data_IF_274432566555
#
_entry.id   IF_274432566555
#
_cell.length_a   1.000
_cell.length_b   1.000
_cell.length_c   1.000
_cell.angle_alpha   90.00
_cell.angle_beta   90.00
_cell.angle_gamma   90.00
#
_symmetry.space_group_name_H-M   'P 1'
#
loop_
_entity.id
_entity.type
_entity.pdbx_description
1 polymer ?
#
# COMPACT_ATOMS: atom_id res chain seq x y z
N UNK A 1 12.69 -17.80 0.12
CA UNK A 1 12.44 -17.42 -0.86
C UNK A 1 11.24 -16.13 -0.95
N UNK A 2 11.52 -15.32 -1.58
CA UNK A 2 10.71 -14.46 -1.76
C UNK A 2 9.87 -14.69 -2.68
N UNK A 3 8.54 -14.14 -3.43
CA UNK A 3 7.74 -13.95 -4.36
C UNK A 3 7.03 -12.28 -4.64
N UNK A 4 7.40 -12.33 -5.71
CA UNK A 4 6.46 -10.68 -6.11
C UNK A 4 5.00 -10.77 -6.19
N UNK A 5 4.19 -9.96 -5.48
CA UNK A 5 2.91 -10.14 -4.66
C UNK A 5 1.90 -9.24 -5.93
N UNK A 6 2.53 -8.17 -6.08
CA UNK A 6 2.23 -6.59 -7.04
C UNK A 6 3.05 -5.56 -7.05
N UNK A 7 2.58 -5.16 -8.28
CA UNK A 7 3.39 -4.12 -8.88
C UNK A 7 2.67 -2.56 -9.23
N UNK A 8 2.76 -1.86 -8.88
CA UNK A 8 2.49 -0.46 -8.81
C UNK A 8 2.22 -0.25 -10.66
N UNK A 9 1.32 0.95 -11.25
CA UNK A 9 1.36 1.56 -12.10
C UNK A 9 2.69 2.63 -11.67
N UNK A 10 3.58 3.55 -12.86
CA UNK A 10 4.40 3.97 -12.39
C UNK A 10 3.92 5.33 -11.62
N UNK A 11 4.55 5.46 -10.33
CA UNK A 11 5.01 6.40 -9.20
C UNK A 11 3.95 7.72 -9.46
N UNK A 12 2.82 8.14 -8.93
CA UNK A 12 2.50 9.83 -9.54
C UNK A 12 3.01 10.35 -8.02
N UNK A 13 3.28 11.97 -8.39
CA UNK A 13 3.14 12.97 -7.29
C UNK A 13 2.32 12.58 -6.03
N UNK A 14 1.25 12.18 -5.69
CA UNK A 14 0.30 11.67 -4.58
C UNK A 14 0.56 10.53 -4.40
N UNK A 15 1.13 9.58 -5.05
CA UNK A 15 1.65 8.22 -3.99
C UNK A 15 3.15 8.79 -3.18
N UNK A 16 3.94 9.07 -4.30
CA UNK A 16 5.09 9.80 -3.32
C UNK A 16 5.09 11.03 -2.05
N UNK A 17 3.71 11.32 -1.98
CA UNK A 17 3.67 12.13 -1.11
C UNK A 17 3.89 13.40 -1.30
N UNK A 18 4.24 13.79 -2.35
CA UNK A 18 5.04 15.27 -3.26
C UNK A 18 3.84 16.19 -3.32
N UNK A 19 3.81 17.31 -2.87
CA UNK A 19 3.05 18.62 -3.48
C UNK A 19 3.17 18.88 -4.53
N UNK A 20 1.96 18.85 -5.31
CA UNK A 20 2.02 19.50 -6.81
C UNK A 20 1.58 21.25 -6.47
N UNK A 21 1.66 21.42 -5.57
CA UNK A 21 1.65 22.97 -5.23
C UNK A 21 1.31 22.85 -3.49
N UNK A 22 1.77 24.47 -2.91
CA UNK A 22 1.95 25.21 -1.58
C UNK A 22 0.27 24.59 -0.94
N UNK A 23 -0.90 24.55 -1.64
CA UNK A 23 -2.37 24.61 -1.12
C UNK A 23 -2.55 22.58 -1.19
N UNK A 24 -1.76 21.88 -1.76
CA UNK A 24 -1.91 20.18 -1.64
C UNK A 24 -2.24 19.64 -0.76
N UNK A 25 -3.45 19.44 0.15
CA UNK A 25 -3.19 18.28 0.96
C UNK A 25 -2.64 17.16 0.48
N UNK A 26 -1.77 16.99 0.91
CA UNK A 26 -1.12 15.11 0.61
C UNK A 26 -1.73 14.09 1.38
N UNK A 27 -1.93 13.26 0.65
CA UNK A 27 -2.53 12.15 1.02
C UNK A 27 -1.96 11.40 1.77
N UNK A 28 -0.83 11.14 1.88
CA UNK A 28 -0.21 10.52 3.16
C UNK A 28 -0.49 8.77 2.93
N UNK A 29 -0.58 8.43 1.48
CA UNK A 29 -0.87 6.76 1.28
C UNK A 29 -1.03 6.77 -0.62
N UNK A 30 -0.59 5.12 -0.56
CA UNK A 30 -0.30 4.80 -1.77
C UNK A 30 -2.06 3.90 -1.91
N UNK A 31 -2.95 4.16 -3.00
CA UNK A 31 -3.77 2.72 -3.64
C UNK A 31 -3.02 1.27 -3.67
N UNK A 32 -4.17 0.44 -3.48
CA UNK A 32 -3.31 -0.98 -3.68
C UNK A 32 -4.96 -1.26 -5.12
N UNK A 33 -4.33 -0.92 -6.36
CA UNK A 33 -5.17 -1.46 -7.11
C UNK A 33 -4.76 -2.78 -8.19
N UNK A 34 -4.77 -2.87 -9.00
CA UNK A 34 -4.82 -4.09 -10.37
C UNK A 34 -3.38 -4.12 -10.33
N UNK A 35 -3.03 -2.75 -10.22
CA UNK A 35 -1.08 -2.41 -10.62
C UNK A 35 -0.77 -2.79 -12.14
N UNK A 36 0.16 -3.39 -12.15
CA UNK A 36 0.97 -4.13 -13.78
C UNK A 36 0.46 -5.77 -14.03
N UNK A 37 0.05 -5.79 -12.73
CA UNK A 37 -0.02 -7.51 -12.56
C UNK A 37 -1.62 -7.73 -13.07
N UNK A 38 -2.13 -6.55 -13.42
CA UNK A 38 -3.40 -6.60 -13.76
C UNK A 38 -4.35 -7.67 -12.99
N UNK A 39 -4.59 -7.50 -11.69
CA UNK A 39 -5.16 -8.14 -10.72
C UNK A 39 -6.53 -7.91 -10.67
N UNK A 40 -7.56 -9.28 -10.71
CA UNK A 40 -9.05 -9.06 -11.32
C UNK A 40 -9.16 -8.41 -9.85
N UNK A 41 -9.29 -8.78 -9.21
CA UNK A 41 -9.84 -8.77 -8.00
C UNK A 41 -9.26 -8.16 -6.42
N UNK A 42 -8.65 -6.94 -7.19
CA UNK A 42 -7.63 -6.02 -6.36
C UNK A 42 -8.42 -5.56 -4.84
N UNK A 43 -9.96 -5.56 -5.19
CA UNK A 43 -11.00 -4.84 -4.29
C UNK A 43 -10.66 -5.55 -2.83
N UNK A 44 -10.40 -6.86 -2.62
CA UNK A 44 -10.15 -7.69 -1.94
C UNK A 44 -8.97 -8.36 -1.85
N UNK A 45 -8.10 -8.93 -2.70
CA UNK A 45 -6.93 -9.57 -3.18
C UNK A 45 -5.99 -9.24 -2.01
N UNK A 46 -5.80 -8.00 -1.80
CA UNK A 46 -4.60 -7.83 -0.62
C UNK A 46 -4.73 -7.83 0.56
N UNK A 47 -6.29 -7.45 0.81
CA UNK A 47 -6.89 -7.90 2.54
C UNK A 47 -6.53 -9.36 2.54
N UNK A 48 -7.38 -10.32 2.11
CA UNK A 48 -8.02 -11.51 1.90
C UNK A 48 -6.70 -12.81 1.50
N UNK A 49 -5.83 -12.21 0.73
CA UNK A 49 -4.70 -12.89 0.34
C UNK A 49 -3.03 -12.40 0.49
N UNK A 50 -2.96 -11.44 0.71
CA UNK A 50 -1.71 -10.53 0.55
C UNK A 50 -1.24 -10.70 1.70
N UNK A 51 -2.28 -10.08 3.01
CA UNK A 51 -2.33 -9.62 4.37
C UNK A 51 -3.23 -10.38 4.96
N UNK A 52 -3.14 -11.63 4.81
CA UNK A 52 -4.23 -12.50 5.26
C UNK A 52 -4.20 -12.44 6.65
N UNK A 53 -3.37 -12.85 7.22
CA UNK A 53 -2.21 -12.80 8.23
C UNK A 53 -2.47 -12.22 9.86
N UNK A 54 -2.90 -11.02 9.15
CA UNK A 54 -2.42 -9.73 9.93
C UNK A 54 -3.46 -9.54 10.73
N UNK A 55 -3.32 -8.74 11.98
CA UNK A 55 -4.71 -8.44 13.00
C UNK A 55 -5.42 -7.40 12.52
N UNK A 56 -6.37 -7.57 11.23
CA UNK A 56 -7.16 -6.55 10.94
C UNK A 56 -8.18 -6.55 11.82
N UNK A 57 -8.73 -5.12 12.66
CA UNK A 57 -9.81 -4.67 13.44
C UNK A 57 -9.99 -3.12 13.16
N UNK A 58 -11.33 -2.69 13.71
CA UNK A 58 -12.01 -2.20 13.21
C UNK A 58 -11.52 -1.02 14.80
N UNK A 59 -10.45 -0.31 14.65
CA UNK A 59 -10.07 0.71 15.76
C UNK A 59 -10.77 1.68 15.92
N UNK A 60 -11.48 2.33 14.74
CA UNK A 60 -11.91 3.33 15.04
C UNK A 60 -13.49 3.64 14.44
N UNK A 61 -14.12 3.77 15.87
CA UNK A 61 -16.20 3.75 15.78
C UNK A 61 -16.56 4.47 14.84
N UNK A 62 -16.40 5.69 14.65
CA UNK A 62 -16.66 6.34 13.71
C UNK A 62 -16.63 6.22 12.32
N UNK A 63 -15.70 4.91 11.44
CA UNK A 63 -16.17 4.43 10.72
C UNK A 63 -15.67 2.99 10.66
N UNK A 64 -16.86 2.34 10.80
CA UNK A 64 -17.07 0.88 11.10
C UNK A 64 -17.37 0.10 9.89
N UNK A 65 -16.59 0.99 8.84
CA UNK A 65 -17.05 0.09 8.01
C UNK A 65 -15.59 -0.01 6.71
N UNK A 66 -14.17 0.12 7.66
CA UNK A 66 -12.81 0.36 7.71
C UNK A 66 -12.00 -0.31 8.68
N UNK A 67 -11.60 -1.17 8.40
CA UNK A 67 -10.70 -2.20 8.72
C UNK A 67 -9.19 -1.42 8.64
N UNK A 68 -8.00 -1.96 9.90
CA UNK A 68 -6.79 -1.48 9.74
C UNK A 68 -6.30 -2.18 10.82
N UNK A 69 -4.75 -2.82 9.91
CA UNK A 69 -3.53 -3.35 10.53
C UNK A 69 -2.32 -2.59 9.88
N UNK A 70 -1.91 -3.36 10.78
CA UNK A 70 -0.42 -2.98 10.98
C UNK A 70 0.65 -4.08 10.29
N UNK A 71 1.87 -3.76 9.62
CA UNK A 71 2.50 -4.53 8.67
C UNK A 71 3.91 -4.17 8.89
N UNK A 72 5.07 -4.64 8.98
CA UNK A 72 6.25 -4.64 9.00
C UNK A 72 6.83 -5.05 7.65
N UNK A 73 7.33 -3.81 7.02
CA UNK A 73 7.66 -3.86 5.65
C UNK A 73 9.70 -3.38 5.90
N UNK A 74 10.58 -4.28 5.37
CA UNK A 74 11.88 -4.41 4.96
C UNK A 74 11.20 -3.11 3.66
N UNK A 75 12.40 -2.03 3.90
CA UNK A 75 12.05 -1.24 2.34
C UNK A 75 13.60 -1.00 2.01
N UNK A 76 13.37 -1.28 0.22
CA UNK A 76 14.43 -1.13 -0.88
C UNK A 76 14.21 0.28 -1.34
N UNK A 77 14.90 1.31 -1.70
CA UNK A 77 14.65 2.38 -2.52
C UNK A 77 15.98 2.35 -3.16
N UNK A 78 15.42 2.07 -4.37
CA UNK A 78 16.89 1.88 -5.93
C UNK A 78 17.21 0.83 -5.32
N UNK A 79 17.42 -0.68 -4.66
CA UNK A 79 17.81 -1.41 -4.78
C UNK A 79 18.80 -1.47 -2.90
N UNK A 80 18.71 0.38 -2.56
CA UNK A 80 19.40 0.16 -0.95
C UNK A 80 18.22 0.33 0.21
N UNK A 81 18.73 -0.90 0.55
CA UNK A 81 17.58 -0.99 2.26
C UNK A 81 17.71 -0.03 2.82
N UNK A 82 16.62 0.58 3.42
CA UNK A 82 16.52 1.28 4.35
C UNK A 82 16.09 1.15 5.64
N UNK A 83 15.73 -0.26 5.89
CA UNK A 83 15.42 -0.57 7.18
C UNK A 83 14.08 -0.56 7.01
N UNK A 84 13.19 -1.37 8.50
CA UNK A 84 12.10 -1.95 8.66
C UNK A 84 10.84 -0.65 9.33
N UNK A 85 10.12 -0.85 8.56
CA UNK A 85 8.98 -0.20 8.62
C UNK A 85 7.94 -0.37 9.13
N UNK A 86 6.70 -0.13 10.50
CA UNK A 86 5.79 -0.35 10.29
C UNK A 86 4.39 0.56 9.76
N UNK A 87 4.18 0.07 8.60
CA UNK A 87 2.96 0.66 7.94
C UNK A 87 1.38 0.18 8.08
N UNK A 88 0.32 1.14 8.23
CA UNK A 88 -0.51 1.08 8.48
C UNK A 88 -1.54 0.61 7.46
N UNK A 89 -1.78 -0.72 7.47
CA UNK A 89 -2.73 -0.81 6.20
C UNK A 89 -4.53 -0.38 6.40
N UNK A 90 -5.12 -0.08 5.32
CA UNK A 90 -6.50 0.24 5.58
C UNK A 90 -7.13 -0.14 4.52
N UNK A 91 -8.55 -1.66 4.78
CA UNK A 91 -9.37 -1.87 4.22
C UNK A 91 -10.54 -1.26 4.40
N UNK A 92 -11.30 -0.91 3.19
CA UNK A 92 -12.78 -0.96 3.35
C UNK A 92 -13.79 -2.02 2.88
N UNK A 93 -14.18 -2.17 3.85
CA UNK A 93 -15.23 -3.54 3.93
C UNK A 93 -16.31 -2.98 3.40
N UNK A 94 -16.98 -1.56 3.17
CA UNK A 94 -18.43 -1.09 2.28
C UNK A 94 -17.89 -1.29 0.78
N UNK A 95 -19.19 -2.69 0.44
CA UNK A 95 -18.57 -2.68 -1.22
C UNK A 95 -20.25 -2.42 -2.09
N UNK A 96 -21.03 -1.42 -1.06
CA UNK A 96 -22.02 -0.66 -2.07
C UNK A 96 -21.61 0.82 -1.56
N UNK A 97 -20.26 1.20 -1.59
CA UNK A 97 -20.22 2.59 -1.75
C UNK A 97 -19.98 2.80 -3.62
N UNK A 98 -19.45 4.24 -3.09
CA UNK A 98 -19.58 4.98 -4.63
C UNK A 98 -18.17 4.18 -5.26
N UNK A 99 -17.00 4.15 -4.27
CA UNK A 99 -16.06 3.64 -4.49
C UNK A 99 -15.97 3.03 -5.01
N UNK A 100 -16.46 1.40 -4.16
CA UNK A 100 -16.44 -0.15 -4.29
C UNK A 100 -17.38 -0.10 -6.09
N UNK A 101 -18.66 0.67 -5.43
CA UNK A 101 -18.81 0.22 -7.56
C UNK A 101 -18.15 0.69 -8.81
N UNK A 102 -17.72 1.86 -8.57
CA UNK A 102 -16.46 2.18 -9.41
C UNK A 102 -15.28 1.75 -9.68
N UNK A 103 -15.44 0.43 -9.28
CA UNK A 103 -14.03 -0.11 -9.47
C UNK A 103 -12.88 0.33 -8.77
N UNK A 104 -12.79 1.06 -7.59
CA UNK A 104 -11.66 1.66 -6.79
C UNK A 104 -11.09 0.70 -6.07
N UNK A 105 -9.75 0.96 -6.41
CA UNK A 105 -9.00 0.10 -4.70
C UNK A 105 -9.64 0.32 -3.33
N UNK A 106 -10.08 -0.71 -2.60
CA UNK A 106 -10.42 -0.60 -1.45
C UNK A 106 -9.63 -0.74 -0.16
N UNK A 107 -8.31 -1.27 -0.61
CA UNK A 107 -7.07 -1.49 0.32
C UNK A 107 -5.82 -0.02 -0.16
N UNK A 108 -5.26 -0.61 1.15
CA UNK A 108 -4.63 1.23 1.04
C UNK A 108 -3.18 0.66 2.00
N UNK A 109 -2.03 1.56 1.54
CA UNK A 109 -1.22 1.74 2.49
C UNK A 109 -0.70 3.03 3.03
N UNK A 110 -0.68 3.50 4.41
CA UNK A 110 -0.21 4.98 4.75
C UNK A 110 1.29 4.58 4.80
N UNK A 111 1.67 5.90 4.35
CA UNK A 111 3.34 6.06 4.45
C UNK A 111 3.90 6.18 6.31
N UNK A 112 3.05 6.73 6.78
CA UNK A 112 3.28 6.95 8.28
C UNK A 112 4.89 7.75 7.99
N UNK A 113 5.92 7.19 8.88
CA UNK A 113 7.60 7.95 8.54
C UNK A 113 7.77 7.87 7.58
N UNK A 114 7.78 6.27 6.64
CA UNK A 114 8.67 6.37 5.76
C UNK A 114 8.18 7.55 4.08
N UNK A 115 7.07 8.37 4.66
CA UNK A 115 6.97 9.39 3.55
C UNK A 115 8.04 10.41 3.76
N UNK A 116 8.79 10.33 4.68
CA UNK A 116 10.09 11.24 4.82
C UNK A 116 11.18 10.84 3.64
N UNK A 117 11.11 9.57 3.42
CA UNK A 117 12.11 8.88 2.80
C UNK A 117 11.80 9.16 1.41
N UNK A 118 10.60 8.28 0.90
CA UNK A 118 9.64 8.54 -0.57
C UNK A 118 9.38 9.53 -1.25
N UNK A 119 9.16 10.66 -0.53
CA UNK A 119 8.59 12.02 -1.44
C UNK A 119 9.64 12.92 -1.77
N UNK A 120 10.45 12.32 -3.13
CA UNK A 120 11.75 12.20 -3.70
C UNK A 120 11.13 12.27 -5.01
N UNK A 121 11.03 13.42 -6.03
CA UNK A 121 10.51 13.47 -7.20
C UNK A 121 11.73 12.26 -8.13
N UNK A 122 12.96 11.93 -8.03
CA UNK A 122 13.33 11.23 -8.69
C UNK A 122 12.83 9.34 -8.47
N UNK A 123 11.79 9.72 -7.61
CA UNK A 123 10.68 8.11 -7.97
C UNK A 123 9.59 8.23 -8.91
N UNK A 124 9.38 9.17 -9.34
CA UNK A 124 8.45 9.19 -10.43
C UNK A 124 8.72 8.60 -11.66
N UNK A 125 7.68 7.82 -11.68
CA UNK A 125 7.60 7.03 -13.32
C UNK A 125 8.23 6.02 -12.97
N UNK A 126 8.78 5.54 -11.20
CA UNK A 126 9.12 3.92 -11.00
C UNK A 126 7.84 3.47 -10.79
N UNK A 127 7.97 2.52 -10.26
CA UNK A 127 7.43 1.61 -9.63
C UNK A 127 7.17 1.07 -8.22
N UNK A 128 6.44 0.74 -7.02
CA UNK A 128 6.88 0.54 -6.32
C UNK A 128 6.23 -1.57 -6.05
N UNK A 129 6.54 -2.25 -5.72
CA UNK A 129 6.77 -4.09 -5.54
C UNK A 129 6.40 -4.21 -3.97
N UNK A 130 5.38 -4.95 -4.04
CA UNK A 130 5.39 -5.65 -2.44
C UNK A 130 5.94 -7.17 -3.30
N UNK A 131 6.88 -7.84 -2.46
CA UNK A 131 7.30 -9.42 -2.33
C UNK A 131 6.84 -9.70 -0.60
N UNK A 132 6.47 -10.85 -0.71
CA UNK A 132 6.57 -12.07 0.66
C UNK A 132 6.78 -13.17 0.74
N UNK A 133 7.67 -13.72 1.36
CA UNK A 133 8.05 -14.90 1.37
C UNK A 133 7.12 -15.71 1.52
N UNK A 134 7.70 -17.21 1.54
CA UNK A 134 6.33 -18.36 1.38
C UNK A 134 6.30 -19.16 2.15
N UNK A 135 6.91 -18.81 3.58
CA UNK A 135 6.38 -19.69 4.62
C UNK A 135 5.85 -18.71 5.83
N UNK A 136 5.06 -19.42 6.62
CA UNK A 136 4.90 -18.43 7.82
C UNK A 136 5.77 -18.83 8.71
N UNK A 137 6.38 -17.61 9.80
CA UNK A 137 5.57 -16.16 9.05
C UNK A 137 6.16 -15.64 8.32
N UNK A 138 5.13 -15.20 7.83
CA UNK A 138 5.71 -14.13 6.03
C UNK A 138 6.35 -12.87 6.82
N UNK A 139 7.37 -12.58 6.22
CA UNK A 139 8.05 -11.16 5.89
C UNK A 139 7.97 -10.65 5.04
N UNK A 140 7.31 -9.25 4.96
CA UNK A 140 6.96 -8.49 3.82
C UNK A 140 8.62 -7.66 3.44
N UNK A 141 8.39 -7.53 1.89
CA UNK A 141 9.29 -6.31 1.60
C UNK A 141 9.20 -5.59 0.10
N UNK A 142 8.74 -4.40 0.48
CA UNK A 142 8.38 -2.84 -0.16
C UNK A 142 9.40 -2.67 -1.03
N UNK A 143 9.60 -2.57 -2.06
CA UNK A 143 11.21 -1.60 -2.90
C UNK A 143 9.98 -0.60 -3.94
N UNK A 144 10.69 0.50 -4.10
CA UNK A 144 10.84 1.18 -4.99
C UNK A 144 11.48 1.57 -5.92
N UNK A 145 11.53 1.08 -7.47
CA UNK A 145 12.59 0.86 -8.63
C UNK A 145 12.10 1.42 -9.73
#
# INVERSE_FOLDING_TARGET
>A
MSILLWESAPLSNRDLNIPSNDNTHLTGQINLDAGKNLIPNFQTYFRNTVFNTLAWDHKRRQFPHIEYADCDFEVLLEGHNIGNFTLELVHSTDFTSKTALQNNAMTKIKWGSLRHHIGNPNYLNKTLKIYRTNSIPYTYLLEIS
#
